data_IF_870466654159
#
_entry.id   IF_870466654159
#
_cell.length_a   1.000
_cell.length_b   1.000
_cell.length_c   1.000
_cell.angle_alpha   90.00
_cell.angle_beta   90.00
_cell.angle_gamma   90.00
#
_symmetry.space_group_name_H-M   'P 1'
#
loop_
_entity.id
_entity.type
_entity.pdbx_description
1 polymer ?
#
# COMPACT_ATOMS: atom_id res chain seq x y z
N UNK A 1 2.33 44.23 3.44
CA UNK A 1 2.18 42.83 3.65
C UNK A 1 2.80 41.53 2.53
N UNK A 2 3.68 40.70 2.94
CA UNK A 2 3.80 39.66 2.33
C UNK A 2 4.42 38.30 3.72
N UNK A 3 3.97 37.57 3.94
CA UNK A 3 3.55 36.77 5.19
C UNK A 3 2.44 35.40 4.87
N UNK A 4 2.51 34.79 3.70
CA UNK A 4 1.17 34.15 3.99
C UNK A 4 2.20 32.84 2.86
N UNK A 5 2.95 33.11 2.34
CA UNK A 5 3.98 31.90 1.21
C UNK A 5 4.56 30.56 2.11
N UNK A 6 4.73 30.92 3.28
CA UNK A 6 5.56 30.26 3.99
C UNK A 6 4.81 29.16 4.96
N UNK A 7 3.87 29.12 5.37
CA UNK A 7 2.55 28.12 5.96
C UNK A 7 2.32 27.10 5.09
N UNK A 8 1.87 26.77 4.38
CA UNK A 8 1.35 25.60 3.27
C UNK A 8 2.63 24.92 2.79
N UNK A 9 3.88 25.19 2.41
CA UNK A 9 4.77 24.79 2.49
C UNK A 9 5.31 23.32 3.47
N UNK A 10 5.83 23.86 5.06
CA UNK A 10 5.84 22.91 6.17
C UNK A 10 4.07 21.98 6.11
N UNK A 11 3.55 22.41 6.15
CA UNK A 11 2.08 21.38 6.54
C UNK A 11 2.25 20.46 5.16
N UNK A 12 2.66 20.34 3.94
CA UNK A 12 3.24 19.34 2.75
C UNK A 12 3.60 18.60 3.29
N UNK A 13 5.21 19.12 3.39
CA UNK A 13 6.38 18.18 4.10
C UNK A 13 5.94 17.16 5.16
N UNK A 14 4.92 17.80 6.47
CA UNK A 14 4.47 17.27 7.56
C UNK A 14 3.51 16.04 6.79
N UNK A 15 2.71 16.18 6.16
CA UNK A 15 1.93 15.13 5.30
C UNK A 15 2.88 14.05 4.71
N UNK A 16 3.59 14.50 4.04
CA UNK A 16 4.47 13.73 3.31
C UNK A 16 5.49 12.82 4.19
N UNK A 17 5.67 13.24 5.17
CA UNK A 17 6.47 12.72 6.41
C UNK A 17 5.56 11.61 6.95
N UNK A 18 4.35 12.15 7.25
CA UNK A 18 3.68 10.91 8.05
C UNK A 18 2.96 9.86 7.00
N UNK A 19 2.55 10.58 5.73
CA UNK A 19 2.47 9.15 4.69
C UNK A 19 3.71 8.09 5.12
N UNK A 20 4.86 8.64 4.55
CA UNK A 20 6.21 7.75 4.70
C UNK A 20 6.34 6.90 5.97
N UNK A 21 5.97 7.55 6.96
CA UNK A 21 6.11 6.56 8.48
C UNK A 21 5.17 5.95 8.12
N UNK A 22 3.74 6.45 8.17
CA UNK A 22 2.74 4.76 7.91
C UNK A 22 3.04 3.86 6.96
N UNK A 23 3.68 3.87 6.06
CA UNK A 23 4.19 3.14 5.14
C UNK A 23 5.15 2.41 5.70
N UNK A 24 5.94 2.61 6.41
CA UNK A 24 7.35 2.26 7.23
C UNK A 24 6.63 1.20 8.73
N UNK A 25 5.70 1.74 9.46
CA UNK A 25 5.02 1.19 10.47
C UNK A 25 4.74 -0.44 9.74
N UNK A 26 3.33 0.04 8.44
CA UNK A 26 2.74 -1.18 8.12
C UNK A 26 3.75 -2.31 7.61
N UNK A 27 5.33 -1.77 6.52
CA UNK A 27 6.12 -2.41 6.44
C UNK A 27 6.59 -3.61 8.05
N UNK A 28 6.60 -2.77 8.99
CA UNK A 28 7.42 -3.51 10.10
C UNK A 28 6.40 -4.30 11.11
N UNK A 29 4.53 -3.75 11.01
CA UNK A 29 3.54 -4.44 11.38
C UNK A 29 3.36 -6.30 10.75
N UNK A 30 2.89 -6.98 11.64
CA UNK A 30 2.29 -8.46 11.12
C UNK A 30 0.92 -8.50 10.09
N UNK A 31 0.62 -7.04 9.84
CA UNK A 31 -0.63 -7.22 9.79
C UNK A 31 -0.41 -7.49 7.86
N UNK A 32 -1.67 -8.67 7.81
CA UNK A 32 -2.05 -8.94 6.52
C UNK A 32 -3.09 -8.50 5.78
N UNK A 33 -3.57 -7.62 6.30
CA UNK A 33 -4.63 -6.57 5.76
C UNK A 33 -3.96 -5.52 4.37
N UNK A 34 -4.52 -4.93 3.54
CA UNK A 34 -3.81 -4.04 2.67
C UNK A 34 -3.96 -2.41 3.53
N UNK A 35 -2.75 -1.87 2.94
CA UNK A 35 -2.81 -0.59 3.37
C UNK A 35 -3.37 0.31 2.43
N UNK A 36 -4.57 0.68 2.29
CA UNK A 36 -5.59 1.54 1.48
C UNK A 36 -5.29 3.16 1.85
N UNK A 37 -4.55 3.76 0.61
CA UNK A 37 -5.36 5.52 0.81
C UNK A 37 -6.12 5.75 0.03
N UNK A 38 -6.48 6.96 0.54
CA UNK A 38 -7.68 7.61 -0.10
C UNK A 38 -7.37 8.25 -1.50
N UNK A 39 -8.43 8.31 -2.42
CA UNK A 39 -8.39 9.38 -3.82
C UNK A 39 -7.92 10.71 -3.19
N UNK A 40 -8.21 11.06 -2.05
CA UNK A 40 -7.86 12.74 -1.53
C UNK A 40 -6.01 12.92 -1.89
N UNK A 41 -5.28 11.92 -2.25
CA UNK A 41 -3.52 12.05 -2.27
C UNK A 41 -3.40 12.71 -3.81
N UNK A 42 -2.98 14.02 -4.23
CA UNK A 42 -2.32 14.03 -5.35
C UNK A 42 -1.17 12.98 -6.08
N UNK A 43 -1.47 13.61 -7.25
CA UNK A 43 -0.57 11.94 -8.03
C UNK A 43 1.01 11.90 -7.83
N UNK A 44 1.25 13.00 -7.20
CA UNK A 44 2.95 13.39 -6.69
C UNK A 44 2.94 12.40 -5.61
N UNK A 45 2.35 12.52 -4.50
CA UNK A 45 1.86 12.30 -3.29
C UNK A 45 2.08 10.21 -3.40
N UNK A 46 0.90 10.30 -4.43
CA UNK A 46 1.00 8.83 -4.77
C UNK A 46 2.42 8.10 -5.25
N UNK A 47 3.06 9.52 -6.32
CA UNK A 47 4.57 8.80 -6.79
C UNK A 47 5.55 8.56 -5.81
N UNK A 48 5.39 9.28 -4.88
CA UNK A 48 6.13 9.73 -3.30
C UNK A 48 5.74 8.27 -2.89
N UNK A 49 4.77 7.78 -2.47
CA UNK A 49 4.06 6.56 -1.66
C UNK A 49 4.66 5.43 -2.46
N UNK A 50 4.18 5.19 -3.73
CA UNK A 50 4.86 4.16 -4.17
C UNK A 50 6.10 4.01 -4.67
N UNK A 51 7.26 5.14 -4.33
CA UNK A 51 8.53 5.01 -4.50
C UNK A 51 9.38 4.66 -2.57
N UNK A 52 8.33 4.92 -1.39
CA UNK A 52 8.79 4.73 -0.19
C UNK A 52 8.59 2.84 -0.40
N UNK A 53 7.21 2.64 -0.88
CA UNK A 53 6.97 1.13 -0.73
C UNK A 53 7.66 0.28 -1.35
N UNK A 54 8.00 0.63 -2.64
CA UNK A 54 9.21 -0.37 -3.42
C UNK A 54 10.07 -0.57 -2.68
N UNK A 55 10.76 0.14 -2.18
CA UNK A 55 12.00 0.31 -1.22
C UNK A 55 11.99 -0.26 -0.27
N UNK A 56 10.88 -0.80 0.73
CA UNK A 56 10.39 -1.56 1.50
C UNK A 56 10.22 -2.93 0.98
N UNK A 57 10.20 -3.52 -0.34
CA UNK A 57 9.83 -4.61 -0.91
C UNK A 57 8.46 -4.83 -0.92
N UNK A 58 7.17 -3.78 -0.48
CA UNK A 58 6.23 -3.52 -0.84
C UNK A 58 5.74 -3.65 -1.94
N UNK A 59 4.36 -4.38 -2.29
CA UNK A 59 3.64 -3.90 -3.80
C UNK A 59 2.63 -3.17 -3.24
N UNK A 60 2.54 -2.50 -4.55
CA UNK A 60 1.41 -1.33 -4.80
C UNK A 60 0.41 -1.42 -5.66
N UNK A 61 -0.47 -0.74 -6.22
CA UNK A 61 -1.23 -0.70 -7.06
C UNK A 61 -2.13 0.50 -6.83
N UNK A 62 -2.23 1.18 -8.15
CA UNK A 62 -3.64 2.64 -8.05
C UNK A 62 -4.54 1.71 -8.20
N UNK A 63 -5.80 1.89 -8.01
CA UNK A 63 -7.03 1.06 -8.28
C UNK A 63 -8.51 2.86 -8.51
N UNK A 64 -8.97 2.77 -9.45
CA UNK A 64 -10.01 3.43 -9.90
C UNK A 64 -9.22 4.13 -11.11
N UNK A 65 -9.71 5.38 -11.56
CA UNK A 65 -9.52 6.52 -12.80
C UNK A 65 -9.86 7.82 -12.01
N UNK A 66 -9.44 8.56 -12.83
CA UNK A 66 -9.43 9.97 -12.23
C UNK A 66 -9.23 10.36 -10.83
N UNK A 67 -10.38 11.03 -10.36
CA UNK A 67 -10.53 11.62 -9.45
C UNK A 67 -10.67 10.52 -8.50
N UNK A 68 -11.38 9.10 -8.79
CA UNK A 68 -11.69 8.27 -7.74
C UNK A 68 -10.48 7.26 -7.43
N UNK A 69 -8.71 7.94 -7.95
CA UNK A 69 -7.83 7.05 -8.13
C UNK A 69 -7.12 6.69 -6.47
N UNK A 70 -7.47 5.71 -6.10
CA UNK A 70 -6.74 5.48 -5.10
C UNK A 70 -5.76 4.67 -5.37
N UNK A 71 -4.77 4.59 -3.74
CA UNK A 71 -3.26 4.16 -3.83
C UNK A 71 -3.35 2.42 -2.85
N UNK A 72 -2.98 1.63 -3.19
CA UNK A 72 -3.44 -0.28 -2.31
C UNK A 72 -1.71 -0.18 -2.38
N UNK A 73 -1.19 -0.22 -0.67
CA UNK A 73 -0.08 -0.91 -0.38
C UNK A 73 -0.41 -2.07 0.36
N UNK A 74 -0.08 -3.30 -0.09
CA UNK A 74 0.18 -4.77 -0.09
C UNK A 74 1.07 -5.26 0.46
N UNK A 75 1.25 -6.49 0.98
CA UNK A 75 2.97 -7.42 1.09
C UNK A 75 2.76 -8.03 -0.23
N UNK A 76 4.72 -8.32 -0.16
CA UNK A 76 5.04 -9.23 -0.96
C UNK A 76 4.81 -10.28 -0.72
N UNK A 77 3.63 -11.24 -1.16
CA UNK A 77 3.48 -13.19 -0.76
C UNK A 77 4.50 -13.52 -1.73
N UNK A 78 4.93 -14.46 -1.28
CA UNK A 78 5.59 -15.46 -2.39
C UNK A 78 4.84 -16.41 -2.63
N UNK A 79 4.37 -16.77 -3.88
CA UNK A 79 3.39 -17.43 -4.13
C UNK A 79 3.12 -19.04 -3.41
N UNK A 80 4.48 -19.49 -3.36
CA UNK A 80 4.95 -20.95 -3.08
C UNK A 80 4.24 -21.07 -1.82
N UNK A 81 4.89 -19.54 -0.60
CA UNK A 81 4.36 -19.61 0.69
C UNK A 81 2.90 -19.72 1.27
N UNK A 82 2.35 -19.04 0.15
CA UNK A 82 1.00 -19.11 0.03
C UNK A 82 0.18 -20.02 -0.06
N UNK A 83 0.83 -21.07 -0.78
CA UNK A 83 0.03 -22.55 -1.54
C UNK A 83 0.58 -22.91 -0.34
N UNK A 84 1.71 -23.08 0.30
CA UNK A 84 2.27 -24.10 1.75
C UNK A 84 1.03 -23.58 2.80
N UNK A 85 0.80 -22.32 3.35
CA UNK A 85 -0.01 -22.05 4.13
C UNK A 85 -1.92 -22.60 3.88
N UNK A 86 -2.14 -21.82 2.66
CA UNK A 86 -3.70 -22.64 1.68
C UNK A 86 -3.39 -23.52 1.93
N UNK A 87 -2.69 -25.08 1.68
CA UNK A 87 -2.88 -26.25 2.03
C UNK A 87 -2.65 -26.67 3.38
N UNK A 88 -2.18 -26.07 4.21
CA UNK A 88 -1.94 -26.18 5.87
C UNK A 88 -3.60 -25.94 6.42
N UNK A 89 -4.30 -25.11 5.92
CA UNK A 89 -5.59 -24.55 6.16
C UNK A 89 -6.37 -24.84 5.48
N UNK A 90 -6.54 -25.94 4.62
CA UNK A 90 -7.81 -27.16 4.60
C UNK A 90 -8.03 -26.38 2.82
N UNK A 91 -7.09 -25.24 2.53
CA UNK A 91 -7.03 -24.82 0.66
C UNK A 91 -7.82 -23.66 0.74
N UNK A 92 -8.29 -23.34 1.58
CA UNK A 92 -9.20 -21.81 1.59
C UNK A 92 -8.73 -20.66 2.60
N UNK A 93 -8.50 -19.66 2.62
CA UNK A 93 -8.82 -18.79 3.43
C UNK A 93 -9.66 -17.21 2.65
N UNK A 94 -9.53 -16.18 3.71
CA UNK A 94 -10.43 -15.04 3.52
C UNK A 94 -9.86 -14.45 1.73
N UNK A 95 -8.79 -14.68 1.60
CA UNK A 95 -8.08 -14.20 0.23
C UNK A 95 -8.08 -15.36 -1.17
N UNK A 96 -7.99 -16.62 -0.87
CA UNK A 96 -7.55 -17.56 -1.86
C UNK A 96 -8.49 -18.53 -1.74
N UNK A 97 -8.55 -19.34 -2.87
CA UNK A 97 -8.75 -20.38 -2.81
C UNK A 97 -7.90 -21.38 -3.76
N UNK A 98 -7.42 -22.68 -3.02
CA UNK A 98 -6.47 -23.51 -3.99
C UNK A 98 -7.47 -24.25 -4.65
N UNK A 99 -6.80 -24.13 -6.60
CA UNK A 99 -7.60 -24.97 -7.44
C UNK A 99 -7.06 -26.35 -7.59
N UNK A 100 -6.60 -27.12 -7.29
CA UNK A 100 -5.86 -28.61 -8.45
C UNK A 100 -6.12 -28.50 -9.66
N UNK A 101 -4.74 -28.86 -10.31
CA UNK A 101 -4.63 -29.30 -11.53
C UNK A 101 -6.01 -29.62 -11.47
N UNK A 102 -6.72 -29.49 -13.09
CA UNK A 102 -7.57 -30.46 -13.75
C UNK A 102 -6.87 -31.72 -14.36
N UNK A 103 -7.04 -32.88 -14.14
CA UNK A 103 -6.73 -33.81 -14.94
C UNK A 103 -7.14 -34.12 -16.06
#
# INVERSE_FOLDING_TARGET
>A
MKGQRNQGLSEKALINQKLRQLIYDYAKSDSDKDLVFSSDFTKDERKMMHMTANKLKLKTRSHGKGDDRYLVVSRKQDIWQTVEQLIECGGSNERYELIPPIE
#
